data_IF_822627497726
#
_entry.id   IF_822627497726
#
_cell.length_a   1.000
_cell.length_b   1.000
_cell.length_c   1.000
_cell.angle_alpha   90.00
_cell.angle_beta   90.00
_cell.angle_gamma   90.00
#
_symmetry.space_group_name_H-M   'P 1'
#
loop_
_entity.id
_entity.type
_entity.pdbx_description
1 polymer ?
2 non-polymer ?
#
# COMPACT_ATOMS: atom_id res chain seq x y z
N UNK A 6 -23.00 12.60 -3.52
CA UNK A 6 -21.66 12.84 -4.10
C UNK A 6 -21.15 14.27 -3.79
N UNK A 7 -20.66 14.47 -2.57
CA UNK A 7 -20.21 15.80 -2.15
C UNK A 7 -18.94 16.15 -2.91
N UNK A 8 -18.79 17.41 -3.31
CA UNK A 8 -17.54 17.90 -3.89
C UNK A 8 -16.81 18.80 -2.89
N UNK A 9 -15.50 18.61 -2.72
CA UNK A 9 -14.70 19.45 -1.82
C UNK A 9 -13.70 20.24 -2.66
N UNK A 10 -13.99 21.53 -2.89
CA UNK A 10 -13.11 22.45 -3.59
C UNK A 10 -11.80 22.54 -2.89
N UNK A 11 -10.72 22.59 -3.66
CA UNK A 11 -9.40 22.46 -3.09
C UNK A 11 -8.53 23.63 -3.53
N UNK A 12 -7.78 24.20 -2.57
CA UNK A 12 -6.74 25.18 -2.86
C UNK A 12 -5.37 24.49 -2.90
N UNK A 13 -4.65 24.67 -4.00
CA UNK A 13 -3.43 23.90 -4.24
C UNK A 13 -2.18 24.74 -4.00
N UNK A 14 -1.16 24.10 -3.43
CA UNK A 14 0.10 24.79 -3.15
C UNK A 14 1.27 23.85 -3.38
N UNK A 15 2.30 24.36 -4.07
CA UNK A 15 3.55 23.64 -4.34
C UNK A 15 4.76 24.52 -3.99
N UNK A 16 5.98 23.98 -4.16
CA UNK A 16 7.24 24.61 -3.68
C UNK A 16 7.52 26.00 -4.21
N UNK A 31 6.33 27.49 0.03
CA UNK A 31 5.21 26.88 -0.67
C UNK A 31 4.26 27.98 -1.20
N UNK A 32 3.77 27.83 -2.43
CA UNK A 32 3.07 28.91 -3.16
C UNK A 32 1.73 28.49 -3.80
N UNK A 33 0.71 29.35 -3.72
CA UNK A 33 -0.62 29.00 -4.25
C UNK A 33 -0.59 28.92 -5.76
N UNK A 34 -1.23 27.87 -6.28
CA UNK A 34 -1.28 27.62 -7.73
C UNK A 34 -2.72 27.70 -8.25
N UNK A 35 -2.90 28.44 -9.34
CA UNK A 35 -4.22 28.65 -9.96
C UNK A 35 -4.40 27.89 -11.26
N UNK A 36 -3.30 27.62 -11.96
CA UNK A 36 -3.37 26.96 -13.26
C UNK A 36 -3.86 25.53 -13.20
N UNK A 37 -3.79 24.86 -14.35
CA UNK A 37 -3.85 23.40 -14.41
C UNK A 37 -2.41 22.89 -14.25
N UNK A 38 -2.26 21.76 -13.58
CA UNK A 38 -0.94 21.17 -13.37
C UNK A 38 -0.98 19.64 -13.28
N UNK A 39 0.19 19.00 -13.29
CA UNK A 39 0.30 17.54 -13.38
C UNK A 39 0.64 16.88 -12.04
N UNK A 40 -0.19 15.92 -11.64
CA UNK A 40 0.07 15.12 -10.45
C UNK A 40 0.75 13.83 -10.87
N UNK A 41 2.04 13.73 -10.55
CA UNK A 41 2.82 12.54 -10.86
C UNK A 41 2.75 11.55 -9.72
N UNK A 42 3.23 10.35 -9.96
CA UNK A 42 3.37 9.32 -8.94
C UNK A 42 4.10 9.89 -7.70
N UNK A 43 5.07 10.80 -7.90
CA UNK A 43 5.89 11.36 -6.80
C UNK A 43 5.43 12.72 -6.21
N UNK A 44 4.25 13.19 -6.59
CA UNK A 44 3.75 14.50 -6.18
C UNK A 44 3.42 15.40 -7.35
N UNK A 45 2.96 16.61 -7.06
CA UNK A 45 2.70 17.59 -8.12
C UNK A 45 4.00 18.13 -8.72
N UNK A 46 3.96 18.58 -9.97
CA UNK A 46 5.14 19.17 -10.61
C UNK A 46 5.53 20.51 -9.99
N UNK A 47 6.81 20.68 -9.66
CA UNK A 47 7.30 21.88 -8.97
C UNK A 47 7.44 21.72 -7.46
N UNK A 48 6.90 20.61 -6.92
CA UNK A 48 7.04 20.28 -5.49
C UNK A 48 8.34 19.51 -5.21
N UNK A 58 8.66 9.91 -0.46
CA UNK A 58 8.28 8.68 -1.15
C UNK A 58 6.84 8.60 -1.65
N UNK A 59 6.53 7.59 -2.50
CA UNK A 59 5.24 7.40 -3.17
C UNK A 59 4.01 7.36 -2.23
N UNK A 60 4.20 6.92 -0.98
CA UNK A 60 3.10 6.89 0.01
C UNK A 60 2.75 8.26 0.56
N UNK A 61 3.68 9.20 0.46
CA UNK A 61 3.55 10.53 1.06
C UNK A 61 3.72 11.63 -0.01
N UNK A 62 3.20 11.42 -1.22
CA UNK A 62 3.38 12.39 -2.32
C UNK A 62 2.47 13.65 -2.22
N UNK A 63 1.52 13.65 -1.29
CA UNK A 63 0.52 14.72 -1.22
C UNK A 63 0.07 14.94 0.22
N UNK A 64 0.24 16.17 0.71
CA UNK A 64 -0.08 16.49 2.08
C UNK A 64 -1.38 17.28 2.10
N UNK A 65 -2.27 16.96 3.03
CA UNK A 65 -3.58 17.59 3.16
C UNK A 65 -3.75 18.11 4.59
N UNK A 66 -4.23 19.35 4.72
CA UNK A 66 -4.57 19.90 6.02
C UNK A 66 -5.91 20.64 5.99
N UNK A 67 -6.80 20.33 6.93
CA UNK A 67 -8.07 21.03 7.00
C UNK A 67 -7.93 22.50 7.37
N UNK A 68 -8.37 23.36 6.45
CA UNK A 68 -8.36 24.83 6.63
C UNK A 68 -9.02 25.24 7.94
N UNK A 69 -9.97 24.44 8.42
CA UNK A 69 -10.73 24.74 9.66
C UNK A 69 -9.87 24.84 10.92
N UNK A 70 -8.78 24.07 10.97
CA UNK A 70 -7.96 23.98 12.15
C UNK A 70 -7.22 25.28 12.42
N UNK A 71 -7.13 26.14 11.42
CA UNK A 71 -6.41 27.38 11.61
C UNK A 71 -7.11 28.31 12.60
N UNK A 72 -8.42 28.40 12.48
CA UNK A 72 -9.27 29.06 13.45
C UNK A 72 -8.96 28.62 14.88
N UNK A 73 -8.79 27.32 15.08
CA UNK A 73 -8.46 26.78 16.41
C UNK A 73 -7.12 27.28 16.93
N UNK A 74 -6.09 27.20 16.08
CA UNK A 74 -4.75 27.63 16.44
C UNK A 74 -4.71 29.11 16.74
N UNK A 75 -5.43 29.89 15.94
CA UNK A 75 -5.52 31.33 16.13
C UNK A 75 -6.12 31.65 17.50
N UNK A 76 -7.15 30.90 17.91
CA UNK A 76 -7.73 31.08 19.25
C UNK A 76 -6.73 30.69 20.32
N UNK A 77 -6.01 29.61 20.08
CA UNK A 77 -5.01 29.09 21.02
C UNK A 77 -3.82 30.01 21.20
N UNK A 78 -3.41 30.70 20.14
CA UNK A 78 -2.24 31.59 20.17
C UNK A 78 -2.60 32.93 19.52
N UNK A 79 -3.33 33.77 20.25
CA UNK A 79 -3.86 35.02 19.69
C UNK A 79 -2.75 35.92 19.16
N UNK A 80 -1.68 36.04 19.94
CA UNK A 80 -0.61 36.99 19.62
C UNK A 80 0.24 36.53 18.40
N UNK A 81 -0.10 35.41 17.80
CA UNK A 81 0.52 34.99 16.52
C UNK A 81 -0.50 34.37 15.55
N UNK A 82 -1.74 34.86 15.62
CA UNK A 82 -2.81 34.43 14.73
C UNK A 82 -2.48 34.66 13.27
N UNK A 83 -1.62 35.65 12.97
CA UNK A 83 -1.29 36.01 11.60
C UNK A 83 -0.50 34.88 10.91
N UNK A 84 0.19 34.06 11.71
CA UNK A 84 1.00 32.93 11.21
C UNK A 84 0.16 31.72 10.78
N UNK A 85 -1.04 31.61 11.33
CA UNK A 85 -1.89 30.45 11.11
C UNK A 85 -2.88 30.63 9.97
N UNK A 86 -2.34 30.62 8.76
CA UNK A 86 -3.11 30.56 7.52
C UNK A 86 -2.48 29.54 6.60
N UNK A 87 -3.24 29.05 5.63
CA UNK A 87 -2.69 28.14 4.65
C UNK A 87 -1.59 28.86 3.85
N UNK A 88 -0.48 28.16 3.52
CA UNK A 88 -0.09 26.78 3.87
C UNK A 88 0.93 26.68 5.01
N UNK A 89 0.64 27.35 6.13
CA UNK A 89 1.61 27.42 7.23
C UNK A 89 2.13 26.05 7.67
N UNK A 90 1.30 25.02 7.58
CA UNK A 90 1.66 23.67 8.02
C UNK A 90 2.22 22.80 6.88
N UNK A 91 2.69 23.44 5.81
CA UNK A 91 3.30 22.72 4.69
C UNK A 91 2.38 21.90 3.75
N UNK A 92 1.07 22.17 3.75
CA UNK A 92 0.11 21.34 2.98
C UNK A 92 0.05 21.63 1.47
N UNK A 93 -0.26 20.60 0.67
CA UNK A 93 -0.48 20.76 -0.76
C UNK A 93 -1.94 21.04 -1.06
N UNK A 94 -2.83 20.48 -0.24
CA UNK A 94 -4.27 20.65 -0.43
C UNK A 94 -4.90 21.27 0.80
N UNK A 95 -5.63 22.36 0.58
CA UNK A 95 -6.37 23.04 1.63
C UNK A 95 -7.84 22.99 1.27
N UNK A 96 -8.68 22.58 2.24
CA UNK A 96 -10.11 22.38 2.04
C UNK A 96 -10.90 22.78 3.25
N UNK A 97 -12.22 22.81 3.08
CA UNK A 97 -13.11 23.19 4.13
C UNK A 97 -14.29 22.24 4.08
N UNK A 98 -14.51 21.53 5.19
CA UNK A 98 -15.54 20.50 5.27
C UNK A 98 -15.03 19.08 5.40
N UNK A 99 -13.75 18.84 5.12
CA UNK A 99 -13.14 17.54 5.39
C UNK A 99 -12.23 17.69 6.59
N UNK A 100 -12.40 16.81 7.58
CA UNK A 100 -11.50 16.73 8.73
C UNK A 100 -11.24 15.28 9.11
N UNK A 101 -10.37 15.09 10.10
CA UNK A 101 -9.90 13.75 10.44
C UNK A 101 -11.01 12.84 10.90
N UNK A 102 -12.15 13.38 11.28
CA UNK A 102 -13.24 12.56 11.81
C UNK A 102 -14.26 12.15 10.75
N UNK A 103 -14.18 12.72 9.55
CA UNK A 103 -15.08 12.34 8.47
C UNK A 103 -14.35 11.91 7.21
N UNK A 104 -13.02 11.72 7.31
CA UNK A 104 -12.17 11.10 6.26
C UNK A 104 -11.57 9.81 6.79
N UNK A 105 -11.59 8.78 5.97
CA UNK A 105 -11.28 7.42 6.41
C UNK A 105 -10.05 6.91 5.70
N UNK A 106 -9.29 6.08 6.41
CA UNK A 106 -8.11 5.40 5.85
C UNK A 106 -8.50 4.61 4.59
N UNK A 107 -7.67 4.69 3.56
CA UNK A 107 -7.93 4.00 2.32
C UNK A 107 -8.93 4.70 1.40
N UNK A 108 -9.50 5.81 1.85
CA UNK A 108 -10.49 6.48 1.01
C UNK A 108 -9.83 6.81 -0.31
N UNK A 109 -10.53 6.57 -1.41
CA UNK A 109 -10.05 6.95 -2.74
C UNK A 109 -10.89 8.11 -3.27
N UNK A 110 -10.20 9.18 -3.68
CA UNK A 110 -10.84 10.35 -4.26
C UNK A 110 -10.38 10.53 -5.69
N UNK A 111 -11.31 10.92 -6.54
CA UNK A 111 -10.95 11.37 -7.86
C UNK A 111 -10.66 12.83 -7.73
N UNK A 112 -9.61 13.29 -8.40
CA UNK A 112 -9.30 14.70 -8.47
C UNK A 112 -8.93 15.02 -9.91
N UNK A 113 -9.80 15.71 -10.62
CA UNK A 113 -9.62 15.93 -12.04
C UNK A 113 -9.51 14.59 -12.72
N UNK A 114 -8.32 14.32 -13.26
CA UNK A 114 -8.04 13.09 -14.02
C UNK A 114 -7.35 12.02 -13.17
N UNK A 115 -6.92 12.39 -11.96
CA UNK A 115 -6.11 11.50 -11.15
C UNK A 115 -6.94 10.83 -10.06
N UNK A 116 -6.36 9.77 -9.49
CA UNK A 116 -6.91 9.06 -8.34
C UNK A 116 -5.91 9.10 -7.19
N UNK A 117 -6.39 9.34 -5.98
CA UNK A 117 -5.51 9.38 -4.81
C UNK A 117 -6.17 8.64 -3.64
N UNK A 118 -5.35 8.10 -2.75
CA UNK A 118 -5.83 7.27 -1.65
C UNK A 118 -5.22 7.76 -0.35
N UNK A 119 -6.01 7.76 0.73
CA UNK A 119 -5.55 8.22 2.02
C UNK A 119 -4.70 7.16 2.63
N UNK A 120 -3.44 7.48 2.92
CA UNK A 120 -2.41 6.47 3.31
C UNK A 120 -2.05 6.50 4.80
N UNK A 121 -2.15 7.66 5.43
CA UNK A 121 -1.86 7.80 6.85
C UNK A 121 -2.21 9.19 7.33
N UNK A 122 -2.34 9.35 8.65
CA UNK A 122 -2.28 10.67 9.26
C UNK A 122 -0.87 11.22 9.13
N UNK A 123 -0.73 12.53 9.03
CA UNK A 123 0.60 13.15 9.02
C UNK A 123 1.17 13.17 10.44
N UNK A 124 2.39 12.69 10.60
CA UNK A 124 3.01 12.71 11.92
C UNK A 124 3.65 14.08 12.19
N UNK A 125 3.23 14.76 13.27
CA UNK A 125 3.85 16.06 13.52
C UNK A 125 5.32 15.94 13.87
N UNK A 126 6.07 16.98 13.55
CA UNK A 126 7.52 16.93 13.50
C UNK A 126 8.03 18.17 14.25
N UNK A 127 9.17 18.06 14.93
CA UNK A 127 9.73 19.17 15.71
C UNK A 127 10.00 20.40 14.84
N UNK A 128 10.34 20.21 13.57
CA UNK A 128 10.65 21.31 12.67
C UNK A 128 9.56 22.40 12.64
N UNK A 129 8.31 21.98 12.80
CA UNK A 129 7.18 22.89 12.90
C UNK A 129 7.36 23.89 14.07
N UNK A 130 7.90 23.40 15.18
CA UNK A 130 8.09 24.26 16.35
C UNK A 130 8.96 25.47 15.99
N UNK A 131 10.00 25.21 15.19
CA UNK A 131 10.91 26.26 14.72
C UNK A 131 10.28 27.10 13.63
N UNK A 132 9.46 26.49 12.79
CA UNK A 132 8.77 27.23 11.74
C UNK A 132 7.86 28.30 12.35
N UNK A 133 7.04 27.92 13.32
CA UNK A 133 6.17 28.90 13.98
C UNK A 133 6.82 29.64 15.13
N UNK A 134 8.04 29.24 15.52
CA UNK A 134 8.69 29.76 16.74
C UNK A 134 7.72 29.72 17.94
N UNK A 135 7.09 28.57 18.10
CA UNK A 135 6.29 28.20 19.27
C UNK A 135 6.75 26.82 19.71
N UNK A 136 7.08 26.65 20.98
CA UNK A 136 7.94 25.56 21.42
C UNK A 136 7.31 24.16 21.41
N UNK A 137 5.98 24.09 21.41
CA UNK A 137 5.30 22.80 21.65
C UNK A 137 4.21 22.49 20.65
N UNK A 138 4.29 23.12 19.48
CA UNK A 138 3.26 22.99 18.46
C UNK A 138 3.03 21.56 18.06
N UNK A 139 4.12 20.84 17.76
CA UNK A 139 4.08 19.46 17.27
C UNK A 139 3.37 18.58 18.30
N UNK A 140 3.82 18.68 19.55
CA UNK A 140 3.19 17.98 20.66
C UNK A 140 1.71 18.26 20.68
N UNK A 141 1.35 19.55 20.66
CA UNK A 141 -0.04 19.96 20.68
C UNK A 141 -0.83 19.42 19.49
N UNK A 142 -0.23 19.43 18.31
CA UNK A 142 -0.88 18.89 17.12
C UNK A 142 -1.23 17.45 17.36
N UNK A 143 -0.24 16.70 17.81
CA UNK A 143 -0.43 15.28 18.01
C UNK A 143 -1.52 15.05 19.05
N UNK A 144 -1.47 15.76 20.17
CA UNK A 144 -2.47 15.58 21.22
C UNK A 144 -3.89 15.85 20.76
N UNK A 145 -4.12 16.97 20.08
CA UNK A 145 -5.43 17.31 19.52
C UNK A 145 -5.84 16.35 18.40
N UNK A 146 -4.89 15.82 17.65
CA UNK A 146 -5.20 15.00 16.49
C UNK A 146 -5.53 15.83 15.26
N UNK A 147 -5.32 17.15 15.33
CA UNK A 147 -5.50 18.05 14.18
C UNK A 147 -4.23 18.04 13.29
N UNK A 148 -3.97 16.89 12.69
CA UNK A 148 -2.69 16.64 11.98
C UNK A 148 -2.79 16.67 10.45
N UNK A 149 -3.95 16.35 9.90
CA UNK A 149 -4.10 16.18 8.44
C UNK A 149 -3.64 14.80 7.97
N UNK A 150 -3.55 14.60 6.65
CA UNK A 150 -3.22 13.28 6.12
C UNK A 150 -2.45 13.37 4.83
N UNK A 151 -1.77 12.28 4.48
CA UNK A 151 -1.03 12.17 3.24
C UNK A 151 -1.74 11.21 2.27
N UNK A 152 -1.51 11.41 0.98
CA UNK A 152 -2.09 10.53 -0.02
C UNK A 152 -1.00 9.77 -0.73
N UNK A 153 -1.36 8.62 -1.30
CA UNK A 153 -0.53 8.01 -2.35
C UNK A 153 -1.27 8.18 -3.65
N UNK A 154 -0.55 8.34 -4.75
CA UNK A 154 -1.16 8.64 -6.02
C UNK A 154 -1.38 7.32 -6.77
N UNK A 155 -2.66 6.97 -6.96
CA UNK A 155 -3.04 5.70 -7.55
C UNK A 155 -2.98 5.78 -9.08
N UNK A 156 -3.44 6.90 -9.62
CA UNK A 156 -3.31 7.16 -11.05
C UNK A 156 -2.82 8.60 -11.25
N UNK A 157 -1.68 8.80 -11.95
CA UNK A 157 -1.23 10.14 -12.29
C UNK A 157 -2.14 10.79 -13.33
N UNK A 158 -2.30 12.11 -13.26
CA UNK A 158 -3.17 12.80 -14.20
C UNK A 158 -3.19 14.31 -14.09
N UNK A 159 -3.86 14.96 -15.05
CA UNK A 159 -4.00 16.42 -15.06
C UNK A 159 -4.98 16.82 -13.95
N UNK A 160 -4.53 17.73 -13.09
CA UNK A 160 -5.32 18.24 -11.95
C UNK A 160 -5.40 19.76 -12.00
N UNK A 161 -6.23 20.35 -11.15
CA UNK A 161 -6.29 21.82 -11.03
C UNK A 161 -6.99 22.29 -9.77
N UNK A 162 -6.78 23.58 -9.48
CA UNK A 162 -7.42 24.27 -8.36
C UNK A 162 -8.93 24.34 -8.58
N UNK A 163 -9.32 24.43 -9.84
CA UNK A 163 -10.73 24.48 -10.21
C UNK A 163 -11.44 23.10 -10.27
N UNK A 164 -10.72 22.03 -9.92
CA UNK A 164 -11.28 20.68 -9.93
C UNK A 164 -11.34 20.17 -8.50
N UNK A 165 -12.54 19.84 -8.02
CA UNK A 165 -12.73 19.42 -6.63
C UNK A 165 -12.36 17.97 -6.40
N UNK A 166 -12.21 17.59 -5.14
CA UNK A 166 -12.04 16.20 -4.77
C UNK A 166 -13.41 15.58 -4.72
N UNK A 167 -13.54 14.33 -5.17
CA UNK A 167 -14.81 13.56 -5.08
C UNK A 167 -14.54 12.14 -4.61
N UNK A 168 -15.07 11.79 -3.45
CA UNK A 168 -14.89 10.44 -2.89
C UNK A 168 -15.51 9.45 -3.86
N UNK A 169 -14.72 8.49 -4.33
CA UNK A 169 -15.27 7.46 -5.20
C UNK A 169 -15.30 6.08 -4.54
N UNK A 170 -14.39 5.80 -3.62
CA UNK A 170 -14.46 4.55 -2.86
C UNK A 170 -14.11 4.76 -1.42
N UNK A 171 -14.96 4.25 -0.52
CA UNK A 171 -14.63 4.11 0.86
C UNK A 171 -14.53 2.63 1.18
N UNK A 172 -13.33 2.22 1.56
CA UNK A 172 -13.00 0.79 1.68
C UNK A 172 -12.54 0.44 3.09
N UNK A 173 -12.96 1.26 4.03
CA UNK A 173 -12.51 1.09 5.38
C UNK A 173 -13.42 1.77 6.39
N UNK A 174 -13.25 1.36 7.64
CA UNK A 174 -14.04 1.88 8.75
C UNK A 174 -13.23 2.66 9.72
N UNK A 175 -11.96 2.86 9.42
CA UNK A 175 -11.06 3.55 10.29
C UNK A 175 -10.90 4.96 9.76
N UNK A 176 -11.35 5.95 10.55
CA UNK A 176 -11.26 7.34 10.16
C UNK A 176 -9.86 7.72 10.48
N UNK A 177 -9.34 8.77 9.84
CA UNK A 177 -7.98 9.26 10.12
C UNK A 177 -7.88 9.57 11.63
N UNK A 178 -8.93 10.15 12.19
CA UNK A 178 -8.99 10.37 13.63
C UNK A 178 -8.70 9.09 14.42
N UNK A 179 -9.42 8.00 14.15
CA UNK A 179 -9.17 6.76 14.89
C UNK A 179 -7.74 6.30 14.70
N UNK A 180 -7.19 6.40 13.48
CA UNK A 180 -5.79 6.00 13.23
C UNK A 180 -4.81 6.80 14.08
N UNK A 181 -5.12 8.07 14.30
CA UNK A 181 -4.25 8.96 15.07
C UNK A 181 -4.30 8.51 16.52
N UNK A 182 -5.53 8.24 17.00
CA UNK A 182 -5.75 7.74 18.37
C UNK A 182 -5.02 6.41 18.61
N UNK A 183 -5.15 5.44 17.69
CA UNK A 183 -4.46 4.16 17.84
C UNK A 183 -2.94 4.42 17.92
N UNK A 184 -2.49 5.37 17.12
CA UNK A 184 -1.07 5.67 17.02
C UNK A 184 -0.52 6.27 18.31
N UNK A 185 -1.22 7.25 18.86
CA UNK A 185 -0.63 8.23 19.81
C UNK A 185 -1.40 8.47 21.13
N UNK A 186 -2.70 8.19 21.15
CA UNK A 186 -3.51 8.48 22.31
C UNK A 186 -3.78 7.26 23.18
N UNK A 187 -3.69 6.04 22.67
CA UNK A 187 -4.11 4.88 23.44
C UNK A 187 -2.95 4.11 24.02
N UNK A 188 -3.15 3.48 25.19
CA UNK A 188 -2.20 2.49 25.65
C UNK A 188 -2.22 1.27 24.75
N UNK A 189 -1.13 0.50 24.82
CA UNK A 189 -0.89 -0.67 23.96
C UNK A 189 -2.14 -1.52 23.79
N UNK A 190 -2.54 -1.76 22.55
CA UNK A 190 -3.72 -2.59 22.28
C UNK A 190 -3.52 -3.35 20.96
N UNK A 191 -3.09 -4.60 21.09
CA UNK A 191 -2.78 -5.47 19.95
C UNK A 191 -3.93 -5.56 18.97
N UNK A 192 -5.13 -5.60 19.52
CA UNK A 192 -6.36 -5.68 18.77
C UNK A 192 -6.56 -4.49 17.89
N UNK A 193 -6.23 -3.31 18.42
CA UNK A 193 -6.39 -2.09 17.65
C UNK A 193 -5.30 -1.96 16.61
N UNK A 194 -4.13 -2.54 16.85
CA UNK A 194 -3.09 -2.53 15.82
C UNK A 194 -3.45 -3.46 14.65
N UNK A 195 -4.06 -4.60 14.98
CA UNK A 195 -4.57 -5.49 13.98
C UNK A 195 -5.59 -4.81 13.10
N UNK A 196 -6.46 -4.05 13.75
CA UNK A 196 -7.43 -3.27 13.05
C UNK A 196 -6.77 -2.28 12.11
N UNK A 197 -5.76 -1.55 12.60
CA UNK A 197 -5.14 -0.55 11.76
C UNK A 197 -4.43 -1.22 10.57
N UNK A 198 -3.74 -2.32 10.84
CA UNK A 198 -3.06 -3.08 9.78
C UNK A 198 -4.01 -3.56 8.67
N UNK A 199 -5.29 -3.77 9.01
CA UNK A 199 -6.34 -4.11 8.02
C UNK A 199 -6.86 -3.00 7.15
N UNK A 200 -6.44 -1.75 7.39
CA UNK A 200 -6.94 -0.62 6.63
C UNK A 200 -6.28 -0.53 5.24
N UNK A 201 -7.07 -0.69 4.20
CA UNK A 201 -6.64 -0.51 2.82
C UNK A 201 -5.91 0.81 2.67
N UNK A 202 -4.88 0.81 1.84
CA UNK A 202 -4.07 1.99 1.57
C UNK A 202 -3.02 2.36 2.60
N UNK A 203 -3.00 1.70 3.75
CA UNK A 203 -2.08 2.09 4.83
C UNK A 203 -0.64 2.26 4.29
N UNK A 204 0.00 3.37 4.60
CA UNK A 204 1.37 3.57 4.18
C UNK A 204 2.26 2.45 4.71
N UNK A 205 3.34 2.23 3.98
CA UNK A 205 4.38 1.26 4.32
C UNK A 205 4.99 1.54 5.69
N UNK A 206 5.33 2.80 5.97
CA UNK A 206 5.91 3.11 7.28
C UNK A 206 4.94 2.75 8.39
N UNK A 207 3.67 3.13 8.25
CA UNK A 207 2.72 2.88 9.32
C UNK A 207 2.50 1.38 9.47
N UNK A 208 2.54 0.65 8.37
CA UNK A 208 2.44 -0.80 8.45
C UNK A 208 3.63 -1.32 9.22
N UNK A 209 4.81 -0.81 8.90
CA UNK A 209 6.04 -1.26 9.57
C UNK A 209 5.99 -0.90 11.04
N UNK A 210 5.58 0.33 11.35
CA UNK A 210 5.53 0.80 12.72
C UNK A 210 4.62 -0.11 13.54
N UNK A 211 3.41 -0.32 13.04
CA UNK A 211 2.37 -1.04 13.82
C UNK A 211 2.72 -2.51 13.93
N UNK A 212 3.24 -3.09 12.86
CA UNK A 212 3.62 -4.50 12.92
C UNK A 212 4.71 -4.70 14.00
N UNK A 213 5.60 -3.72 14.11
CA UNK A 213 6.70 -3.80 15.06
C UNK A 213 6.20 -3.71 16.47
N UNK A 214 5.15 -2.93 16.69
CA UNK A 214 4.56 -2.85 18.03
C UNK A 214 4.04 -4.23 18.41
N UNK A 215 3.35 -4.88 17.46
CA UNK A 215 2.72 -6.16 17.72
C UNK A 215 3.73 -7.22 18.07
N UNK A 216 4.88 -7.22 17.38
CA UNK A 216 5.97 -8.17 17.63
C UNK A 216 6.79 -7.85 18.87
N UNK A 217 7.09 -6.58 19.10
CA UNK A 217 7.95 -6.16 20.21
C UNK A 217 7.21 -6.04 21.54
N UNK A 218 5.92 -5.73 21.46
CA UNK A 218 5.12 -5.51 22.65
C UNK A 218 5.30 -4.12 23.21
N UNK A 219 6.04 -3.27 22.49
CA UNK A 219 6.33 -1.90 22.94
C UNK A 219 5.90 -0.84 21.91
N UNK A 220 5.42 0.30 22.42
CA UNK A 220 5.11 1.47 21.61
C UNK A 220 6.38 2.26 21.38
N UNK A 221 6.69 2.58 20.13
CA UNK A 221 7.93 3.26 19.83
C UNK A 221 8.00 4.68 20.46
N UNK A 222 9.21 5.19 20.63
CA UNK A 222 9.43 6.53 21.11
C UNK A 222 8.95 7.63 20.16
N UNK A 223 8.27 8.65 20.66
CA UNK A 223 7.86 9.80 19.81
C UNK A 223 8.73 11.02 20.05
N UNK A 224 9.56 10.98 21.09
CA UNK A 224 10.23 12.18 21.55
C UNK A 224 11.12 12.82 20.48
N UNK A 225 11.98 12.02 19.87
CA UNK A 225 12.93 12.52 18.85
C UNK A 225 12.18 13.26 17.75
N UNK A 226 11.12 12.63 17.22
CA UNK A 226 10.28 13.28 16.20
C UNK A 226 9.64 14.61 16.66
N UNK A 227 9.11 14.64 17.89
CA UNK A 227 8.36 15.78 18.43
C UNK A 227 9.22 16.96 18.97
N UNK A 228 10.46 16.71 19.38
CA UNK A 228 11.22 17.81 19.99
C UNK A 228 12.55 18.17 19.31
N UNK A 229 13.12 17.23 18.54
CA UNK A 229 14.46 17.40 17.93
C UNK A 229 15.64 17.35 18.90
N UNK A 230 15.42 16.83 20.11
CA UNK A 230 16.46 16.78 21.14
C UNK A 230 16.94 15.33 21.40
N UNK B 6 3.46 -22.45 16.51
CA UNK B 6 3.22 -21.57 15.37
C UNK B 6 3.73 -22.22 14.08
N UNK B 7 3.00 -22.07 12.97
CA UNK B 7 3.36 -22.77 11.73
C UNK B 7 4.28 -21.89 10.87
N UNK B 8 5.46 -22.48 10.59
CA UNK B 8 6.57 -21.84 9.93
C UNK B 8 6.92 -22.64 8.66
N UNK B 9 7.18 -21.96 7.56
CA UNK B 9 7.31 -22.62 6.27
C UNK B 9 8.73 -22.49 5.69
N UNK B 10 9.48 -23.61 5.67
CA UNK B 10 10.78 -23.67 4.98
C UNK B 10 10.67 -23.20 3.53
N UNK B 11 11.73 -22.57 3.05
CA UNK B 11 11.67 -21.91 1.77
C UNK B 11 12.98 -22.11 1.02
N UNK B 12 12.89 -22.38 -0.28
CA UNK B 12 14.04 -22.34 -1.15
C UNK B 12 14.04 -20.98 -1.80
N UNK B 13 15.19 -20.30 -1.77
CA UNK B 13 15.33 -19.00 -2.42
C UNK B 13 16.03 -19.17 -3.76
N UNK B 14 15.72 -18.28 -4.69
CA UNK B 14 16.42 -18.19 -5.99
C UNK B 14 16.56 -16.69 -6.37
N UNK B 15 17.71 -16.27 -6.88
CA UNK B 15 17.92 -14.88 -7.34
C UNK B 15 18.40 -14.80 -8.79
N UNK B 16 17.70 -14.04 -9.63
CA UNK B 16 18.13 -13.84 -11.03
C UNK B 16 19.44 -13.08 -11.13
N UNK B 31 17.30 -18.30 -13.31
CA UNK B 31 17.39 -18.11 -11.86
C UNK B 31 18.10 -19.25 -11.14
N UNK B 32 18.89 -18.88 -10.12
CA UNK B 32 19.82 -19.81 -9.46
C UNK B 32 19.51 -19.92 -7.97
N UNK B 33 19.62 -21.14 -7.43
CA UNK B 33 19.30 -21.39 -6.04
C UNK B 33 20.38 -20.85 -5.10
N UNK B 34 20.00 -19.89 -4.27
CA UNK B 34 20.88 -19.37 -3.22
C UNK B 34 20.55 -20.09 -1.93
N UNK B 35 21.57 -20.37 -1.12
CA UNK B 35 21.36 -20.98 0.20
C UNK B 35 22.18 -20.32 1.32
N UNK B 36 23.10 -19.42 0.96
CA UNK B 36 23.69 -18.52 1.95
C UNK B 36 22.67 -17.53 2.51
N UNK B 37 23.13 -16.69 3.43
CA UNK B 37 22.38 -15.51 3.87
C UNK B 37 22.52 -14.49 2.76
N UNK B 38 21.53 -13.61 2.61
CA UNK B 38 21.61 -12.48 1.71
C UNK B 38 20.66 -11.37 2.17
N UNK B 39 20.82 -10.16 1.62
CA UNK B 39 20.07 -9.01 2.13
C UNK B 39 18.82 -8.76 1.32
N UNK B 40 17.67 -8.63 1.99
CA UNK B 40 16.40 -8.31 1.33
C UNK B 40 16.12 -6.84 1.45
N UNK B 41 16.03 -6.14 0.33
CA UNK B 41 15.85 -4.70 0.35
C UNK B 41 14.49 -4.34 -0.17
N UNK B 42 14.15 -3.07 0.00
CA UNK B 42 12.90 -2.49 -0.49
C UNK B 42 12.68 -2.84 -1.95
N UNK B 43 13.76 -2.87 -2.75
CA UNK B 43 13.68 -3.15 -4.19
C UNK B 43 13.84 -4.65 -4.56
N UNK B 44 13.98 -5.52 -3.55
CA UNK B 44 14.08 -6.98 -3.76
C UNK B 44 15.35 -7.54 -3.15
N UNK B 45 15.65 -8.81 -3.42
CA UNK B 45 16.85 -9.49 -2.89
C UNK B 45 18.14 -8.97 -3.52
N UNK B 46 19.24 -8.98 -2.77
CA UNK B 46 20.52 -8.52 -3.30
C UNK B 46 21.02 -9.52 -4.38
N UNK B 47 21.47 -8.98 -5.51
CA UNK B 47 21.76 -9.77 -6.71
C UNK B 47 20.61 -9.86 -7.74
N UNK B 48 19.35 -9.68 -7.29
CA UNK B 48 18.18 -9.85 -8.18
C UNK B 48 18.02 -8.61 -9.08
N UNK B 58 9.07 -2.68 -9.47
CA UNK B 58 8.73 -1.70 -8.43
C UNK B 58 8.55 -2.28 -7.02
N UNK B 59 8.46 -1.40 -6.00
CA UNK B 59 8.40 -1.78 -4.57
C UNK B 59 7.28 -2.73 -4.20
N UNK B 60 6.17 -2.70 -4.96
CA UNK B 60 4.99 -3.60 -4.73
C UNK B 60 5.23 -5.02 -5.19
N UNK B 61 6.19 -5.20 -6.10
CA UNK B 61 6.47 -6.50 -6.74
C UNK B 61 7.94 -6.85 -6.57
N UNK B 62 8.46 -6.65 -5.36
CA UNK B 62 9.89 -6.92 -5.11
C UNK B 62 10.23 -8.43 -4.90
N UNK B 63 9.21 -9.26 -4.73
CA UNK B 63 9.44 -10.66 -4.33
C UNK B 63 8.34 -11.54 -4.89
N UNK B 64 8.74 -12.52 -5.70
CA UNK B 64 7.81 -13.39 -6.38
C UNK B 64 7.79 -14.70 -5.63
N UNK B 65 6.60 -15.25 -5.42
CA UNK B 65 6.37 -16.53 -4.71
C UNK B 65 5.57 -17.46 -5.59
N UNK B 66 5.97 -18.72 -5.67
CA UNK B 66 5.18 -19.74 -6.36
C UNK B 66 5.14 -21.04 -5.56
N UNK B 67 3.96 -21.62 -5.37
CA UNK B 67 3.84 -22.92 -4.70
C UNK B 67 4.42 -24.10 -5.49
N UNK B 68 5.32 -24.87 -4.89
CA UNK B 68 5.96 -26.04 -5.56
C UNK B 68 4.99 -27.13 -6.03
N UNK B 69 3.80 -27.19 -5.44
CA UNK B 69 2.81 -28.23 -5.77
C UNK B 69 2.28 -28.15 -7.19
N UNK B 70 2.24 -26.94 -7.74
CA UNK B 70 1.65 -26.72 -9.06
C UNK B 70 2.42 -27.41 -10.20
N UNK B 71 3.68 -27.71 -9.94
CA UNK B 71 4.53 -28.30 -10.95
C UNK B 71 4.01 -29.69 -11.34
N UNK B 72 3.67 -30.49 -10.34
CA UNK B 72 2.98 -31.77 -10.55
C UNK B 72 1.83 -31.66 -11.53
N UNK B 73 1.02 -30.62 -11.36
CA UNK B 73 -0.10 -30.37 -12.25
C UNK B 73 0.38 -30.13 -13.70
N UNK B 74 1.35 -29.23 -13.87
CA UNK B 74 1.83 -28.87 -15.19
C UNK B 74 2.46 -30.07 -15.87
N UNK B 75 3.20 -30.86 -15.11
CA UNK B 75 3.81 -32.08 -15.64
C UNK B 75 2.74 -33.04 -16.19
N UNK B 76 1.63 -33.18 -15.48
CA UNK B 76 0.54 -34.04 -15.93
C UNK B 76 -0.05 -33.43 -17.19
N UNK B 77 -0.23 -32.11 -17.18
CA UNK B 77 -0.80 -31.40 -18.34
C UNK B 77 0.08 -31.45 -19.61
N UNK B 78 1.39 -31.45 -19.44
CA UNK B 78 2.29 -31.46 -20.57
C UNK B 78 3.37 -32.53 -20.38
N UNK B 79 2.99 -33.80 -20.53
CA UNK B 79 3.92 -34.90 -20.22
C UNK B 79 5.23 -34.81 -20.97
N UNK B 80 5.15 -34.48 -22.26
CA UNK B 80 6.32 -34.47 -23.14
C UNK B 80 7.29 -33.30 -22.86
N UNK B 81 6.94 -32.46 -21.88
CA UNK B 81 7.87 -31.44 -21.37
C UNK B 81 7.82 -31.31 -19.85
N UNK B 82 7.61 -32.44 -19.17
CA UNK B 82 7.61 -32.50 -17.71
C UNK B 82 8.95 -32.07 -17.06
N UNK B 83 10.03 -32.21 -17.80
CA UNK B 83 11.37 -31.88 -17.29
C UNK B 83 11.53 -30.35 -17.09
N UNK B 84 10.76 -29.58 -17.86
CA UNK B 84 10.80 -28.12 -17.78
C UNK B 84 10.15 -27.55 -16.52
N UNK B 85 9.20 -28.30 -15.95
CA UNK B 85 8.38 -27.85 -14.82
C UNK B 85 8.94 -28.26 -13.47
N UNK B 86 10.02 -27.58 -13.09
CA UNK B 86 10.57 -27.65 -11.75
C UNK B 86 10.93 -26.24 -11.32
N UNK B 87 11.05 -26.04 -10.02
CA UNK B 87 11.46 -24.73 -9.51
C UNK B 87 12.89 -24.41 -9.99
N UNK B 88 13.15 -23.15 -10.39
CA UNK B 88 12.27 -21.97 -10.47
C UNK B 88 11.79 -21.64 -11.91
N UNK B 89 11.21 -22.62 -12.58
CA UNK B 89 10.81 -22.42 -13.96
C UNK B 89 9.93 -21.20 -14.14
N UNK B 90 9.07 -20.91 -13.17
CA UNK B 90 8.14 -19.77 -13.27
C UNK B 90 8.71 -18.46 -12.72
N UNK B 91 10.03 -18.36 -12.61
CA UNK B 91 10.69 -17.13 -12.20
C UNK B 91 10.57 -16.76 -10.75
N UNK B 92 10.10 -17.68 -9.92
CA UNK B 92 9.81 -17.32 -8.53
C UNK B 92 11.10 -17.10 -7.73
N UNK B 93 11.03 -16.23 -6.73
CA UNK B 93 12.14 -16.02 -5.80
C UNK B 93 12.00 -17.00 -4.64
N UNK B 94 10.76 -17.24 -4.21
CA UNK B 94 10.49 -18.13 -3.08
C UNK B 94 9.70 -19.36 -3.49
N UNK B 95 10.21 -20.55 -3.15
CA UNK B 95 9.52 -21.81 -3.40
C UNK B 95 9.23 -22.52 -2.08
N UNK B 96 7.98 -22.94 -1.91
CA UNK B 96 7.52 -23.54 -0.67
C UNK B 96 6.57 -24.70 -0.94
N UNK B 97 6.24 -25.38 0.14
CA UNK B 97 5.37 -26.50 0.08
C UNK B 97 4.44 -26.36 1.28
N UNK B 98 3.13 -26.31 1.01
CA UNK B 98 2.10 -26.16 2.05
C UNK B 98 1.38 -24.80 2.04
N UNK B 99 1.91 -23.83 1.30
CA UNK B 99 1.22 -22.56 1.09
C UNK B 99 0.72 -22.57 -0.35
N UNK B 100 -0.57 -22.31 -0.52
CA UNK B 100 -1.16 -22.12 -1.84
C UNK B 100 -2.16 -20.98 -1.80
N UNK B 101 -2.65 -20.60 -2.97
CA UNK B 101 -3.52 -19.43 -3.10
C UNK B 101 -4.80 -19.53 -2.28
N UNK B 102 -5.16 -20.72 -1.82
CA UNK B 102 -6.39 -20.87 -1.05
C UNK B 102 -6.19 -20.77 0.45
N UNK B 103 -4.93 -20.78 0.92
CA UNK B 103 -4.65 -20.66 2.35
C UNK B 103 -3.67 -19.54 2.66
N UNK B 104 -3.44 -18.66 1.67
CA UNK B 104 -2.70 -17.42 1.85
C UNK B 104 -3.61 -16.26 1.51
N UNK B 105 -3.56 -15.20 2.29
CA UNK B 105 -4.55 -14.12 2.21
C UNK B 105 -3.92 -12.81 1.85
N UNK B 106 -4.68 -11.97 1.16
CA UNK B 106 -4.25 -10.61 0.85
C UNK B 106 -3.87 -9.84 2.13
N UNK B 107 -2.79 -9.08 2.05
CA UNK B 107 -2.30 -8.33 3.21
C UNK B 107 -1.59 -9.13 4.28
N UNK B 108 -1.42 -10.44 4.07
CA UNK B 108 -0.78 -11.25 5.11
C UNK B 108 0.59 -10.69 5.32
N UNK B 109 1.02 -10.57 6.58
CA UNK B 109 2.39 -10.19 6.86
C UNK B 109 3.15 -11.37 7.44
N UNK B 110 4.30 -11.69 6.81
CA UNK B 110 5.20 -12.74 7.27
C UNK B 110 6.56 -12.18 7.69
N UNK B 111 7.08 -12.69 8.79
CA UNK B 111 8.45 -12.40 9.15
C UNK B 111 9.30 -13.44 8.43
N UNK B 112 10.41 -12.99 7.87
CA UNK B 112 11.37 -13.87 7.23
C UNK B 112 12.74 -13.45 7.70
N UNK B 113 13.36 -14.26 8.55
CA UNK B 113 14.58 -13.88 9.19
C UNK B 113 14.40 -12.56 9.94
N UNK B 114 15.05 -11.51 9.44
CA UNK B 114 15.02 -10.18 10.02
C UNK B 114 14.07 -9.22 9.29
N UNK B 115 13.51 -9.64 8.17
CA UNK B 115 12.70 -8.76 7.35
C UNK B 115 11.22 -9.04 7.59
N UNK B 116 10.38 -8.11 7.13
CA UNK B 116 8.93 -8.26 7.13
C UNK B 116 8.41 -8.05 5.72
N UNK B 117 7.51 -8.94 5.27
CA UNK B 117 6.94 -8.85 3.94
C UNK B 117 5.42 -9.05 3.96
N UNK B 118 4.74 -8.41 2.99
CA UNK B 118 3.28 -8.38 2.94
C UNK B 118 2.79 -8.79 1.54
N UNK B 119 1.74 -9.62 1.49
CA UNK B 119 1.21 -10.14 0.25
C UNK B 119 0.46 -9.01 -0.41
N UNK B 120 0.83 -8.67 -1.65
CA UNK B 120 0.31 -7.45 -2.30
C UNK B 120 -0.65 -7.72 -3.45
N UNK B 121 -0.55 -8.89 -4.06
CA UNK B 121 -1.41 -9.26 -5.18
C UNK B 121 -1.08 -10.65 -5.67
N UNK B 122 -2.05 -11.28 -6.34
CA UNK B 122 -1.73 -12.43 -7.17
C UNK B 122 -0.77 -12.01 -8.29
N UNK B 123 0.13 -12.92 -8.69
CA UNK B 123 1.04 -12.64 -9.80
C UNK B 123 0.26 -12.74 -11.08
N UNK B 124 0.32 -11.69 -11.91
CA UNK B 124 -0.40 -11.72 -13.19
C UNK B 124 0.40 -12.42 -14.28
N UNK B 125 -0.13 -13.51 -14.85
CA UNK B 125 0.65 -14.20 -15.89
C UNK B 125 0.85 -13.37 -17.15
N UNK B 126 1.97 -13.59 -17.79
CA UNK B 126 2.52 -12.72 -18.78
C UNK B 126 2.89 -13.57 -19.98
N UNK B 127 2.77 -13.01 -21.19
CA UNK B 127 3.06 -13.77 -22.43
C UNK B 127 4.50 -14.30 -22.46
N UNK B 128 5.43 -13.59 -21.85
CA UNK B 128 6.84 -13.99 -21.83
C UNK B 128 7.07 -15.43 -21.37
N UNK B 129 6.23 -15.90 -20.46
CA UNK B 129 6.26 -17.29 -20.02
C UNK B 129 6.04 -18.26 -21.17
N UNK B 130 5.16 -17.91 -22.11
CA UNK B 130 4.88 -18.77 -23.27
C UNK B 130 6.15 -19.02 -24.05
N UNK B 131 6.99 -17.99 -24.18
CA UNK B 131 8.28 -18.14 -24.85
C UNK B 131 9.32 -18.83 -23.97
N UNK B 132 9.26 -18.62 -22.67
CA UNK B 132 10.17 -19.29 -21.77
C UNK B 132 9.99 -20.80 -21.83
N UNK B 133 8.75 -21.28 -21.76
CA UNK B 133 8.48 -22.71 -21.89
C UNK B 133 8.37 -23.18 -23.35
N UNK B 134 8.26 -22.27 -24.30
CA UNK B 134 7.93 -22.59 -25.70
C UNK B 134 6.69 -23.50 -25.78
N UNK B 135 5.67 -23.11 -25.02
CA UNK B 135 4.32 -23.67 -25.08
C UNK B 135 3.41 -22.47 -25.22
N UNK B 136 2.49 -22.54 -26.19
CA UNK B 136 1.87 -21.32 -26.72
C UNK B 136 0.89 -20.62 -25.84
N UNK B 137 0.31 -21.32 -24.85
CA UNK B 137 -0.86 -20.83 -24.09
C UNK B 137 -0.71 -20.94 -22.57
N UNK B 138 0.53 -21.03 -22.10
CA UNK B 138 0.80 -21.23 -20.69
C UNK B 138 0.24 -20.11 -19.80
N UNK B 139 0.41 -18.87 -20.22
CA UNK B 139 -0.05 -17.73 -19.43
C UNK B 139 -1.55 -17.78 -19.30
N UNK B 140 -2.23 -17.97 -20.43
CA UNK B 140 -3.69 -18.11 -20.44
C UNK B 140 -4.13 -19.21 -19.48
N UNK B 141 -3.49 -20.37 -19.57
CA UNK B 141 -3.83 -21.51 -18.72
C UNK B 141 -3.56 -21.25 -17.26
N UNK B 142 -2.47 -20.54 -16.97
CA UNK B 142 -2.16 -20.16 -15.61
C UNK B 142 -3.27 -19.32 -15.03
N UNK B 143 -3.67 -18.32 -15.79
CA UNK B 143 -4.70 -17.39 -15.34
C UNK B 143 -6.00 -18.17 -15.12
N UNK B 144 -6.38 -19.03 -16.07
CA UNK B 144 -7.63 -19.79 -15.97
C UNK B 144 -7.70 -20.72 -14.77
N UNK B 145 -6.63 -21.47 -14.52
CA UNK B 145 -6.56 -22.33 -13.34
C UNK B 145 -6.47 -21.54 -12.03
N UNK B 146 -5.90 -20.34 -12.08
CA UNK B 146 -5.61 -19.57 -10.88
C UNK B 146 -4.35 -20.04 -10.17
N UNK B 147 -3.57 -20.94 -10.79
CA UNK B 147 -2.29 -21.40 -10.22
C UNK B 147 -1.18 -20.43 -10.58
N UNK B 148 -1.24 -19.23 -10.00
CA UNK B 148 -0.41 -18.10 -10.39
C UNK B 148 0.66 -17.68 -9.37
N UNK B 149 0.45 -18.00 -8.08
CA UNK B 149 1.38 -17.57 -7.03
C UNK B 149 1.14 -16.12 -6.73
N UNK B 150 2.04 -15.49 -5.93
CA UNK B 150 1.77 -14.14 -5.47
C UNK B 150 3.02 -13.32 -5.31
N UNK B 151 2.87 -12.00 -5.28
CA UNK B 151 3.98 -11.09 -5.09
C UNK B 151 3.92 -10.47 -3.71
N UNK B 152 5.09 -10.11 -3.18
CA UNK B 152 5.14 -9.40 -1.88
C UNK B 152 5.61 -7.97 -2.04
N UNK B 153 5.22 -7.11 -1.11
CA UNK B 153 5.90 -5.84 -0.93
C UNK B 153 6.75 -6.01 0.30
N UNK B 154 7.86 -5.31 0.36
CA UNK B 154 8.79 -5.46 1.49
C UNK B 154 8.53 -4.34 2.50
N UNK B 155 8.01 -4.73 3.67
CA UNK B 155 7.55 -3.79 4.70
C UNK B 155 8.72 -3.32 5.53
N UNK B 156 9.63 -4.26 5.86
CA UNK B 156 10.91 -3.95 6.50
C UNK B 156 12.06 -4.67 5.80
N UNK B 157 13.07 -3.92 5.33
CA UNK B 157 14.26 -4.56 4.76
C UNK B 157 15.08 -5.23 5.85
N UNK B 158 15.75 -6.34 5.52
CA UNK B 158 16.59 -7.02 6.50
C UNK B 158 17.41 -8.20 5.98
N UNK B 159 18.26 -8.74 6.83
CA UNK B 159 19.03 -9.95 6.50
C UNK B 159 18.09 -11.18 6.43
N UNK B 160 18.13 -11.89 5.32
CA UNK B 160 17.30 -13.09 5.12
C UNK B 160 18.19 -14.26 4.73
N UNK B 161 17.66 -15.48 4.71
CA UNK B 161 18.41 -16.65 4.22
C UNK B 161 17.48 -17.82 3.83
N UNK B 162 18.06 -18.79 3.14
CA UNK B 162 17.34 -20.01 2.76
C UNK B 162 17.07 -20.84 4.02
N UNK B 163 17.95 -20.72 5.00
CA UNK B 163 17.80 -21.44 6.27
C UNK B 163 16.81 -20.79 7.25
N UNK B 164 16.18 -19.68 6.85
CA UNK B 164 15.23 -18.97 7.69
C UNK B 164 13.84 -19.10 7.08
N UNK B 165 12.87 -19.65 7.81
CA UNK B 165 11.55 -19.90 7.24
C UNK B 165 10.70 -18.67 7.21
N UNK B 166 9.60 -18.71 6.45
CA UNK B 166 8.55 -17.71 6.57
C UNK B 166 7.70 -18.07 7.79
N UNK B 167 7.31 -17.05 8.57
CA UNK B 167 6.32 -17.20 9.66
C UNK B 167 5.26 -16.13 9.56
N UNK B 168 4.01 -16.55 9.44
CA UNK B 168 2.85 -15.64 9.39
C UNK B 168 2.72 -14.94 10.75
N UNK B 169 2.78 -13.60 10.75
CA UNK B 169 2.66 -12.84 12.01
C UNK B 169 1.36 -12.05 12.07
N UNK B 170 0.85 -11.61 10.92
CA UNK B 170 -0.44 -10.94 10.87
C UNK B 170 -1.27 -11.35 9.69
N UNK B 171 -2.51 -11.78 9.95
CA UNK B 171 -3.51 -11.95 8.93
C UNK B 171 -4.61 -10.94 9.13
N UNK B 172 -4.77 -10.03 8.17
CA UNK B 172 -5.60 -8.82 8.33
C UNK B 172 -6.73 -8.69 7.28
N UNK B 173 -7.15 -9.81 6.72
CA UNK B 173 -8.08 -9.81 5.61
C UNK B 173 -8.77 -11.16 5.43
N UNK B 174 -9.86 -11.10 4.67
CA UNK B 174 -10.65 -12.26 4.35
C UNK B 174 -10.71 -12.62 2.88
N UNK B 175 -9.82 -12.02 2.11
CA UNK B 175 -9.70 -12.31 0.70
C UNK B 175 -8.44 -13.17 0.49
N UNK B 176 -8.61 -14.42 0.06
CA UNK B 176 -7.48 -15.27 -0.25
C UNK B 176 -6.95 -14.82 -1.59
N UNK B 177 -5.70 -15.15 -1.87
CA UNK B 177 -5.13 -14.87 -3.21
C UNK B 177 -6.01 -15.51 -4.30
N UNK B 178 -6.48 -16.72 -4.06
CA UNK B 178 -7.41 -17.34 -4.94
C UNK B 178 -8.62 -16.44 -5.24
N UNK B 179 -9.27 -15.94 -4.21
CA UNK B 179 -10.44 -15.09 -4.44
C UNK B 179 -10.06 -13.85 -5.25
N UNK B 180 -8.93 -13.24 -4.92
CA UNK B 180 -8.49 -12.06 -5.69
C UNK B 180 -8.28 -12.38 -7.19
N UNK B 181 -7.77 -13.57 -7.46
CA UNK B 181 -7.58 -14.00 -8.85
C UNK B 181 -8.94 -14.18 -9.50
N UNK B 182 -9.87 -14.79 -8.80
CA UNK B 182 -11.22 -14.99 -9.34
C UNK B 182 -11.90 -13.63 -9.62
N UNK B 183 -11.83 -12.70 -8.66
CA UNK B 183 -12.44 -11.38 -8.86
C UNK B 183 -11.78 -10.75 -10.09
N UNK B 184 -10.48 -10.95 -10.22
CA UNK B 184 -9.75 -10.32 -11.30
C UNK B 184 -10.19 -10.85 -12.65
N UNK B 185 -10.24 -12.16 -12.78
CA UNK B 185 -10.15 -12.83 -14.10
C UNK B 185 -11.25 -13.87 -14.43
N UNK B 186 -11.89 -14.42 -13.40
CA UNK B 186 -12.87 -15.47 -13.60
C UNK B 186 -14.34 -15.00 -13.59
N UNK B 187 -14.63 -13.84 -12.99
CA UNK B 187 -16.02 -13.43 -12.79
C UNK B 187 -16.48 -12.37 -13.79
N UNK B 188 -17.75 -12.43 -14.17
CA UNK B 188 -18.32 -11.25 -14.83
C UNK B 188 -18.35 -10.05 -13.89
N UNK B 189 -18.43 -8.85 -14.46
CA UNK B 189 -18.41 -7.58 -13.74
C UNK B 189 -19.24 -7.59 -12.44
N UNK B 190 -18.62 -7.28 -11.31
CA UNK B 190 -19.32 -7.26 -10.03
C UNK B 190 -18.75 -6.16 -9.15
N UNK B 191 -19.39 -4.99 -9.19
CA UNK B 191 -18.94 -3.82 -8.43
C UNK B 191 -18.70 -4.15 -6.96
N UNK B 192 -19.58 -4.97 -6.41
CA UNK B 192 -19.52 -5.35 -5.02
C UNK B 192 -18.22 -6.05 -4.75
N UNK B 193 -17.83 -6.94 -5.66
CA UNK B 193 -16.62 -7.73 -5.45
C UNK B 193 -15.35 -6.88 -5.66
N UNK B 194 -15.45 -5.86 -6.49
CA UNK B 194 -14.33 -4.91 -6.61
C UNK B 194 -14.18 -4.04 -5.37
N UNK B 195 -15.30 -3.62 -4.79
CA UNK B 195 -15.30 -2.93 -3.50
C UNK B 195 -14.60 -3.78 -2.41
N UNK B 196 -14.99 -5.05 -2.36
CA UNK B 196 -14.37 -5.99 -1.47
C UNK B 196 -12.87 -6.05 -1.68
N UNK B 197 -12.43 -6.18 -2.93
CA UNK B 197 -11.00 -6.29 -3.19
C UNK B 197 -10.26 -5.02 -2.81
N UNK B 198 -10.82 -3.87 -3.19
CA UNK B 198 -10.25 -2.56 -2.77
C UNK B 198 -10.11 -2.39 -1.25
N UNK B 199 -10.92 -3.12 -0.48
CA UNK B 199 -10.79 -3.16 0.98
C UNK B 199 -9.73 -4.09 1.51
N UNK B 200 -8.98 -4.77 0.69
CA UNK B 200 -7.93 -5.68 1.19
C UNK B 200 -6.63 -4.95 1.59
N UNK B 201 -6.25 -5.11 2.85
CA UNK B 201 -4.95 -4.61 3.33
C UNK B 201 -3.84 -5.07 2.43
N UNK B 202 -2.90 -4.17 2.17
CA UNK B 202 -1.73 -4.46 1.39
C UNK B 202 -1.86 -4.43 -0.12
N UNK B 203 -3.09 -4.38 -0.64
CA UNK B 203 -3.31 -4.42 -2.10
C UNK B 203 -2.32 -3.53 -2.82
N UNK B 204 -1.68 -4.06 -3.85
CA UNK B 204 -0.75 -3.26 -4.63
C UNK B 204 -1.44 -2.07 -5.26
N UNK B 205 -0.63 -1.06 -5.55
CA UNK B 205 -1.07 0.14 -6.22
C UNK B 205 -1.71 -0.16 -7.58
N UNK B 206 -1.08 -1.01 -8.38
CA UNK B 206 -1.64 -1.29 -9.71
C UNK B 206 -2.97 -2.02 -9.66
N UNK B 207 -3.14 -2.91 -8.70
CA UNK B 207 -4.43 -3.62 -8.57
C UNK B 207 -5.48 -2.67 -8.06
N UNK B 208 -5.12 -1.79 -7.12
CA UNK B 208 -6.01 -0.73 -6.67
C UNK B 208 -6.43 0.13 -7.86
N UNK B 209 -5.47 0.54 -8.69
CA UNK B 209 -5.77 1.37 -9.85
C UNK B 209 -6.67 0.63 -10.81
N UNK B 210 -6.33 -0.63 -11.10
CA UNK B 210 -7.11 -1.45 -12.01
C UNK B 210 -8.58 -1.56 -11.55
N UNK B 211 -8.77 -1.93 -10.29
CA UNK B 211 -10.09 -2.23 -9.78
C UNK B 211 -10.90 -0.97 -9.64
N UNK B 212 -10.25 0.11 -9.24
CA UNK B 212 -10.97 1.36 -9.12
C UNK B 212 -11.48 1.77 -10.51
N UNK B 213 -10.65 1.56 -11.52
CA UNK B 213 -11.00 1.98 -12.86
C UNK B 213 -12.18 1.21 -13.39
N UNK B 214 -12.27 -0.08 -13.01
CA UNK B 214 -13.43 -0.90 -13.38
C UNK B 214 -14.71 -0.25 -12.80
N UNK B 215 -14.64 0.12 -11.52
CA UNK B 215 -15.80 0.65 -10.85
C UNK B 215 -16.30 1.91 -11.52
N UNK B 216 -15.37 2.78 -11.92
CA UNK B 216 -15.72 4.04 -12.57
C UNK B 216 -16.12 3.87 -14.02
N UNK B 217 -15.44 2.98 -14.74
CA UNK B 217 -15.69 2.82 -16.19
C UNK B 217 -16.87 1.89 -16.50
N UNK B 218 -17.16 0.97 -15.57
CA UNK B 218 -18.16 -0.05 -15.78
C UNK B 218 -17.69 -1.16 -16.71
N UNK B 219 -16.41 -1.18 -17.06
CA UNK B 219 -15.89 -2.17 -18.02
C UNK B 219 -14.67 -2.88 -17.40
N UNK B 220 -14.52 -4.17 -17.72
CA UNK B 220 -13.35 -4.97 -17.36
C UNK B 220 -12.28 -4.72 -18.41
N UNK B 221 -11.07 -4.39 -17.98
CA UNK B 221 -10.00 -4.07 -18.93
C UNK B 221 -9.65 -5.30 -19.81
N UNK B 222 -9.00 -5.05 -20.95
CA UNK B 222 -8.51 -6.12 -21.82
C UNK B 222 -7.37 -6.87 -21.15
N UNK B 223 -7.33 -8.21 -21.30
CA UNK B 223 -6.20 -9.02 -20.84
C UNK B 223 -5.31 -9.46 -21.99
N UNK B 224 -5.80 -9.31 -23.21
CA UNK B 224 -5.19 -10.00 -24.34
C UNK B 224 -3.73 -9.59 -24.54
N UNK B 225 -3.46 -8.28 -24.49
CA UNK B 225 -2.10 -7.75 -24.72
C UNK B 225 -1.08 -8.37 -23.75
N UNK B 226 -1.48 -8.46 -22.48
CA UNK B 226 -0.67 -9.12 -21.45
C UNK B 226 -0.47 -10.60 -21.65
N UNK B 227 -1.54 -11.30 -21.99
CA UNK B 227 -1.49 -12.75 -22.19
C UNK B 227 -0.81 -13.17 -23.51
N UNK B 228 -0.71 -12.25 -24.49
CA UNK B 228 -0.18 -12.61 -25.81
C UNK B 228 0.87 -11.66 -26.43
N UNK B 229 0.63 -10.34 -26.31
CA UNK B 229 1.44 -9.31 -27.02
C UNK B 229 0.59 -8.30 -27.78
X LIG C 1 5.80 8.86 9.35
X LIG C 1 5.67 8.39 7.93
X LIG C 1 4.45 9.35 9.84
X LIG C 1 6.79 9.97 9.34
X LIG C 1 6.27 7.73 10.24
X LIG D 1 0.19 -6.39 -12.70
X LIG D 1 1.58 -6.57 -13.23
X LIG D 1 -0.57 -7.69 -12.72
X LIG D 1 -0.52 -5.30 -13.50
X LIG D 1 0.25 -6.03 -11.26
#
# INVERSE_FOLDING_TARGET
GSAKDPMRYPVDVYTGKIQAYPEGKPSAIAKIQVDGELMLTELGLEGDEQAEKKVHGGPDRALCHYPREHYLYWAREFPEQAELFVAPAFGENLSTDGLTESNVYMGDIFRWGEALIQVSQPRSPCYKLNYHFDISDIAQLMQNTGKVGWLYSVIAPGKVSADAPLELVSRVSDVTVQEAAAIAWHMPFDDDQYHRLLSAAGLSKSWTRTMQKRRLSGKIEDFSRRLWGK
GSAKDPMRYPVDVYTGKIQAYPEGKPSAIAKIQVDGELMLTELGLEGDEQAEKKVHGGPDRALCHYPREHYLYWAREFPEQAELFVAPAFGENLSTDGLTESNVYMGDIFRWGEALIQVSQPRSPCYKLNYHFDISDIAQLMQNTGKVGWLYSVIAPGKVSADAPLELVSRVSDVTVQEAAAIAWHMPFDDDQYHRLLSAAGLSKSWTRTMQKRRLSGKIEDFSRRLWGK
PO4 P O1 O2 O3 O4
PO4 P O1 O2 O3 O4
#
